data_IF_346617994863
#
_entry.id   IF_346617994863
#
_cell.length_a   1.000
_cell.length_b   1.000
_cell.length_c   1.000
_cell.angle_alpha   90.00
_cell.angle_beta   90.00
_cell.angle_gamma   90.00
#
_symmetry.space_group_name_H-M   'P 1'
#
loop_
_entity.id
_entity.type
_entity.pdbx_description
1 polymer ?
#
# COMPACT_ATOMS: atom_id res chain seq x y z
N UNK A 1 11.33 11.73 -82.74
CA UNK A 1 12.19 10.92 -81.24
C UNK A 1 11.80 11.86 -80.31
N UNK A 2 10.43 11.32 -79.91
CA UNK A 2 9.43 11.88 -78.52
C UNK A 2 9.76 11.37 -77.21
N UNK A 3 10.11 11.91 -76.71
CA UNK A 3 10.70 11.24 -74.92
C UNK A 3 9.30 12.09 -74.30
N UNK A 4 8.80 10.92 -73.51
CA UNK A 4 7.71 11.24 -72.91
C UNK A 4 8.35 11.62 -71.51
N UNK A 5 7.30 12.60 -70.57
CA UNK A 5 8.43 12.88 -69.32
C UNK A 5 7.62 11.48 -68.07
N UNK A 6 8.51 11.31 -67.71
CA UNK A 6 7.74 10.00 -66.55
C UNK A 6 7.30 11.16 -65.36
N UNK A 7 5.81 11.08 -65.45
CA UNK A 7 5.18 11.52 -63.59
C UNK A 7 5.67 11.09 -62.97
N UNK A 8 6.32 11.69 -61.91
CA UNK A 8 7.10 11.41 -60.49
C UNK A 8 5.37 11.16 -59.94
N UNK A 9 5.08 10.08 -59.29
CA UNK A 9 3.74 9.83 -58.41
C UNK A 9 4.03 10.16 -56.79
N UNK A 10 3.69 11.25 -56.36
CA UNK A 10 4.20 11.34 -55.22
C UNK A 10 3.09 10.66 -54.41
N UNK A 11 3.60 9.57 -53.40
CA UNK A 11 3.27 8.74 -52.69
C UNK A 11 2.96 9.49 -51.34
N UNK A 12 2.25 10.18 -50.87
CA UNK A 12 1.79 10.97 -49.64
C UNK A 12 1.90 9.91 -48.49
N UNK A 13 2.90 9.74 -47.31
CA UNK A 13 2.80 9.01 -46.66
C UNK A 13 1.92 9.66 -45.45
N UNK A 14 0.47 9.38 -45.15
CA UNK A 14 -0.44 9.90 -44.26
C UNK A 14 0.56 9.72 -43.09
N UNK A 15 1.21 10.06 -42.20
CA UNK A 15 1.52 9.77 -40.61
C UNK A 15 0.39 9.77 -39.93
N UNK A 16 0.02 8.26 -39.48
CA UNK A 16 -1.41 8.22 -38.47
C UNK A 16 -0.75 8.52 -37.45
N UNK A 17 -1.14 10.35 -36.47
CA UNK A 17 -0.78 10.43 -35.13
C UNK A 17 -2.30 9.53 -34.34
N UNK A 18 -1.19 8.29 -33.98
CA UNK A 18 -1.90 7.66 -33.07
C UNK A 18 -1.89 8.30 -31.33
N UNK A 19 -2.81 9.57 -31.32
CA UNK A 19 -3.13 9.53 -30.06
C UNK A 19 -3.10 8.53 -28.90
N UNK A 20 -2.49 8.55 -28.13
CA UNK A 20 -2.14 7.41 -27.13
C UNK A 20 -3.16 8.26 -26.22
N UNK A 21 -3.96 8.03 -25.78
CA UNK A 21 -4.84 8.80 -24.67
C UNK A 21 -4.53 8.20 -23.74
N UNK A 22 -3.82 8.01 -22.81
CA UNK A 22 -3.32 7.82 -21.47
C UNK A 22 -4.42 8.11 -20.79
N UNK A 23 -5.42 7.01 -20.45
CA UNK A 23 -6.53 7.16 -19.34
C UNK A 23 -5.79 7.23 -17.91
N UNK A 24 -5.14 7.93 -17.62
CA UNK A 24 -5.01 8.14 -16.17
C UNK A 24 -5.53 7.24 -15.30
N UNK A 25 -6.25 6.22 -14.98
CA UNK A 25 -7.18 6.23 -13.89
C UNK A 25 -6.21 5.97 -12.33
N UNK A 26 -6.87 7.71 -12.25
CA UNK A 26 -6.89 8.02 -10.74
C UNK A 26 -7.92 7.23 -9.84
N UNK A 27 -7.09 6.43 -9.47
CA UNK A 27 -7.94 5.37 -8.82
C UNK A 27 -7.90 6.30 -7.56
N UNK A 28 -9.10 6.37 -6.96
CA UNK A 28 -9.10 7.28 -5.54
C UNK A 28 -8.95 6.09 -4.66
N UNK A 29 -7.66 6.11 -4.32
CA UNK A 29 -7.04 5.10 -3.22
C UNK A 29 -8.15 5.57 -1.93
N UNK A 30 -9.45 4.94 -1.79
CA UNK A 30 -10.15 4.76 -0.07
C UNK A 30 -9.05 5.04 0.65
N UNK A 31 -9.00 5.78 1.45
CA UNK A 31 -8.15 5.05 3.25
C UNK A 31 -8.64 3.85 3.64
N UNK A 32 -7.24 2.93 4.12
CA UNK A 32 -8.00 2.09 4.65
C UNK A 32 -9.02 2.33 5.83
N UNK A 33 -9.99 1.11 6.20
CA UNK A 33 -10.56 1.25 7.45
C UNK A 33 -9.62 0.60 8.89
N UNK A 34 -8.42 -0.04 8.60
CA UNK A 34 -7.79 -0.60 9.05
C UNK A 34 -6.18 -0.54 8.82
N UNK A 35 -5.00 0.08 9.50
CA UNK A 35 -3.58 0.07 9.45
C UNK A 35 -3.35 -1.31 10.71
N UNK A 36 -2.27 -1.99 9.94
CA UNK A 36 -1.33 -2.81 10.60
C UNK A 36 -0.03 -2.90 10.77
N UNK A 37 0.67 -2.48 12.16
CA UNK A 37 2.01 -3.02 12.28
C UNK A 37 2.59 -4.43 12.39
N UNK A 38 3.27 -4.72 11.75
CA UNK A 38 4.40 -6.14 12.25
C UNK A 38 4.64 -6.07 13.92
N UNK A 39 4.10 -7.42 14.20
CA UNK A 39 4.69 -7.20 15.80
C UNK A 39 5.08 -8.46 16.17
N UNK A 40 6.15 -8.46 17.39
CA UNK A 40 6.21 -9.48 18.25
C UNK A 40 5.07 -9.16 19.44
N UNK A 41 4.18 -10.77 19.48
CA UNK A 41 3.33 -10.48 20.43
C UNK A 41 3.58 -10.72 22.00
N UNK A 42 4.77 -11.37 21.69
CA UNK A 42 5.21 -11.79 23.04
C UNK A 42 5.85 -10.83 23.94
N UNK A 43 6.68 -10.09 23.21
CA UNK A 43 7.17 -8.25 24.02
C UNK A 43 6.46 -7.57 23.88
N UNK A 44 5.07 -7.58 23.00
CA UNK A 44 4.50 -6.60 22.69
C UNK A 44 5.42 -5.41 21.52
N UNK A 45 6.49 -5.81 21.10
CA UNK A 45 7.71 -5.05 19.84
C UNK A 45 6.81 -4.49 19.12
N UNK A 46 7.11 -3.66 18.24
CA UNK A 46 7.08 -3.43 16.90
C UNK A 46 8.25 -3.80 16.22
N UNK A 47 7.87 -4.56 15.15
CA UNK A 47 9.27 -5.31 14.42
C UNK A 47 9.26 -4.98 13.46
N UNK A 48 10.09 -4.90 12.11
CA UNK A 48 10.29 -4.71 10.44
C UNK A 48 8.75 -5.36 10.01
N UNK A 49 8.26 -4.55 9.02
CA UNK A 49 7.11 -4.92 8.42
C UNK A 49 7.60 -5.92 7.57
N UNK A 50 8.78 -6.74 6.78
CA UNK A 50 9.01 -7.69 6.28
C UNK A 50 9.74 -9.15 7.11
N UNK A 51 8.95 -9.17 8.71
CA UNK A 51 9.07 -10.24 9.10
C UNK A 51 7.96 -10.88 9.09
N UNK A 52 6.88 -9.93 9.07
CA UNK A 52 5.27 -10.62 8.75
C UNK A 52 5.19 -10.81 7.39
N UNK A 53 4.38 -11.97 7.76
CA UNK A 53 3.62 -12.79 6.30
C UNK A 53 3.03 -11.75 5.99
N UNK A 54 3.21 -11.44 4.17
CA UNK A 54 2.06 -10.64 3.40
C UNK A 54 1.03 -11.51 2.50
N UNK A 55 0.93 -12.98 2.78
CA UNK A 55 -0.26 -13.73 2.41
C UNK A 55 -1.37 -13.12 2.25
N UNK A 56 -1.87 -13.58 1.30
CA UNK A 56 -3.71 -12.75 1.38
C UNK A 56 -4.54 -13.00 2.45
N UNK A 57 -4.12 -14.34 3.13
CA UNK A 57 -4.69 -15.21 4.06
C UNK A 57 -3.99 -14.68 5.15
N UNK A 58 -4.91 -13.68 5.97
CA UNK A 58 -3.96 -13.31 7.20
C UNK A 58 -3.65 -14.13 8.77
N UNK A 59 -2.61 -14.83 8.73
CA UNK A 59 -2.69 -15.79 10.16
C UNK A 59 -3.24 -14.82 11.34
N UNK A 60 -3.86 -15.31 11.99
CA UNK A 60 -4.72 -14.61 13.43
C UNK A 60 -3.44 -15.62 14.13
N UNK A 61 -3.38 -14.53 15.22
CA UNK A 61 -2.09 -14.76 16.58
C UNK A 61 -2.82 -15.87 17.24
N UNK A 62 -2.46 -16.85 17.67
CA UNK A 62 -3.38 -17.89 18.54
C UNK A 62 -1.76 -17.41 19.94
N UNK A 63 -2.46 -17.30 20.83
CA UNK A 63 -0.96 -17.66 22.17
C UNK A 63 -0.24 -18.97 22.41
N UNK A 64 1.15 -18.81 22.06
CA UNK A 64 1.76 -20.01 22.55
C UNK A 64 2.38 -20.23 20.88
N UNK A 65 1.85 -19.29 19.86
CA UNK A 65 2.35 -19.89 18.57
C UNK A 65 3.42 -18.57 18.45
N UNK A 66 4.43 -19.45 18.28
CA UNK A 66 5.79 -18.33 18.31
C UNK A 66 5.66 -17.73 16.48
N UNK A 67 6.40 -16.60 16.66
CA UNK A 67 6.82 -16.05 15.13
C UNK A 67 5.72 -14.63 15.16
N UNK A 68 5.86 -13.61 13.90
CA UNK A 68 5.46 -12.29 14.11
C UNK A 68 4.30 -12.37 13.73
N UNK A 69 3.00 -11.51 13.97
CA UNK A 69 1.78 -11.61 13.70
C UNK A 69 1.41 -10.32 13.25
N UNK A 70 0.44 -9.68 12.10
CA UNK A 70 -0.17 -7.74 11.90
C UNK A 70 -0.99 -7.86 13.03
N UNK A 71 -0.56 -6.76 13.68
CA UNK A 71 -1.74 -6.07 14.71
C UNK A 71 -2.54 -5.21 14.00
N UNK A 72 -3.67 -5.35 14.06
CA UNK A 72 -3.85 -4.04 12.72
C UNK A 72 -5.30 -2.98 13.80
N UNK A 73 -4.74 -1.85 13.72
CA UNK A 73 -5.62 -0.92 14.31
C UNK A 73 -6.59 0.10 13.13
N UNK A 74 -7.81 0.14 14.04
CA UNK A 74 -8.82 1.29 13.44
C UNK A 74 -7.94 2.47 13.00
N UNK A 75 -7.82 2.94 11.69
CA UNK A 75 -7.59 4.27 11.18
C UNK A 75 -8.06 5.24 11.63
N UNK A 76 -8.92 5.14 12.13
CA UNK A 76 -9.51 6.43 13.43
C UNK A 76 -8.97 6.53 14.32
N UNK A 77 -8.29 5.88 14.60
CA UNK A 77 -7.39 5.47 16.22
C UNK A 77 -6.58 6.61 16.70
N UNK A 78 -6.20 7.55 17.49
CA UNK A 78 -5.47 8.02 18.44
C UNK A 78 -4.16 7.49 18.71
N UNK A 79 -3.89 5.96 18.70
CA UNK A 79 -3.05 5.69 18.92
C UNK A 79 -1.56 5.96 18.18
N UNK A 80 -0.33 6.63 19.31
CA UNK A 80 0.37 6.99 18.45
C UNK A 80 1.43 5.59 17.59
N UNK A 81 1.96 5.62 16.43
CA UNK A 81 2.55 4.67 16.01
C UNK A 81 3.75 4.41 16.38
N UNK A 82 4.00 3.37 16.89
CA UNK A 82 5.70 3.04 17.93
C UNK A 82 6.56 2.71 16.36
N UNK A 83 7.83 3.33 16.95
CA UNK A 83 9.01 3.15 16.12
C UNK A 83 9.27 1.51 15.97
N UNK A 84 9.73 1.16 14.92
CA UNK A 84 10.27 0.07 14.83
C UNK A 84 11.01 -0.19 16.27
N UNK A 85 11.24 -1.55 16.91
CA UNK A 85 11.93 -1.64 18.50
C UNK A 85 11.39 -0.91 19.59
N UNK A 86 10.25 -0.41 19.47
CA UNK A 86 9.15 0.38 20.65
C UNK A 86 7.84 -0.52 20.70
N UNK A 87 7.21 -1.11 22.17
CA UNK A 87 6.34 -1.21 22.64
C UNK A 87 5.25 -0.54 22.08
N UNK A 88 4.09 -1.13 21.91
CA UNK A 88 2.82 -0.79 21.74
C UNK A 88 1.73 -1.30 22.46
N UNK A 89 0.82 -0.70 22.28
CA UNK A 89 -1.02 -0.84 23.44
C UNK A 89 -1.11 -2.23 22.88
N UNK A 90 -1.47 -3.02 23.52
CA UNK A 90 -2.05 -4.27 22.77
C UNK A 90 -3.40 -3.95 22.63
N UNK A 91 -4.35 -3.15 23.30
CA UNK A 91 -5.61 -2.48 23.94
C UNK A 91 -6.13 -1.85 22.35
N UNK A 92 -4.97 -1.03 21.75
CA UNK A 92 -5.42 -0.65 20.81
C UNK A 92 -5.80 -0.81 19.36
N UNK A 93 -5.74 -2.29 18.89
CA UNK A 93 -6.31 -3.14 18.29
C UNK A 93 -6.59 -4.39 18.54
N UNK A 94 -6.32 -5.44 17.20
CA UNK A 94 -6.64 -6.39 17.31
C UNK A 94 -5.57 -7.49 16.23
N UNK A 95 -5.53 -8.85 16.70
CA UNK A 95 -4.66 -9.83 15.85
C UNK A 95 -5.55 -10.92 14.85
N UNK A 96 -6.86 -10.36 15.21
CA UNK A 96 -7.97 -10.94 14.22
C UNK A 96 -8.31 -10.22 12.55
N UNK A 97 -7.12 -10.37 12.04
CA UNK A 97 -7.53 -9.83 10.79
C UNK A 97 -8.42 -11.02 9.93
N UNK A 98 -8.52 -12.05 9.91
CA UNK A 98 -9.33 -12.94 9.44
C UNK A 98 -10.70 -12.35 9.02
N UNK A 99 -11.28 -11.98 10.64
CA UNK A 99 -12.49 -11.74 10.84
C UNK A 99 -13.12 -10.49 10.57
N UNK A 100 -11.57 -9.22 10.17
CA UNK A 100 -12.20 -7.85 9.83
C UNK A 100 -12.32 -8.02 7.86
N UNK A 101 -11.35 -9.09 7.86
CA UNK A 101 -11.46 -9.62 5.89
C UNK A 101 -12.90 -9.83 5.23
N UNK A 102 -13.08 -10.86 6.75
CA UNK A 102 -14.85 -11.37 6.25
C UNK A 102 -15.89 -10.34 6.83
N UNK A 103 -16.39 -9.27 7.36
CA UNK A 103 -16.74 -8.25 7.39
C UNK A 103 -16.93 -7.37 6.27
N UNK A 104 -15.48 -7.53 5.63
CA UNK A 104 -15.55 -6.81 4.54
C UNK A 104 -14.61 -5.52 4.83
N UNK A 105 -14.16 -5.04 5.90
CA UNK A 105 -12.81 -4.08 5.57
C UNK A 105 -12.06 -4.38 5.28
N UNK A 106 -11.46 -3.05 4.49
CA UNK A 106 -10.07 -2.86 4.23
C UNK A 106 -9.17 -2.70 4.86
N UNK A 107 -8.30 -3.25 4.69
CA UNK A 107 -6.43 -3.49 5.76
C UNK A 107 -5.43 -2.93 5.04
N UNK A 108 -4.89 -1.88 5.83
CA UNK A 108 -3.60 -2.19 4.88
C UNK A 108 -2.24 -2.28 5.85
N UNK A 109 -1.54 -3.36 5.22
CA UNK A 109 -0.82 -4.06 6.39
C UNK A 109 0.92 -3.08 5.99
N UNK A 110 1.61 -2.75 6.99
CA UNK A 110 2.98 -2.35 6.43
C UNK A 110 2.39 -0.51 5.87
N UNK A 111 3.85 -0.27 5.65
CA UNK A 111 3.80 1.31 5.07
C UNK A 111 3.85 2.34 6.12
N UNK A 112 3.62 2.19 7.74
CA UNK A 112 3.76 2.89 8.24
C UNK A 112 5.42 3.00 8.67
N UNK A 113 5.31 4.87 8.94
CA UNK A 113 6.82 4.95 9.52
C UNK A 113 7.18 4.36 10.34
N UNK A 114 8.85 3.96 10.16
CA UNK A 114 9.80 3.24 11.21
C UNK A 114 9.93 4.06 12.05
N UNK A 115 10.11 5.23 11.98
CA UNK A 115 10.01 6.40 13.08
C UNK A 115 9.21 6.51 13.91
N UNK A 116 7.79 6.18 13.71
CA UNK A 116 6.84 5.98 14.25
C UNK A 116 6.15 7.99 14.40
N UNK A 117 5.92 7.86 15.67
CA UNK A 117 5.89 9.07 16.61
C UNK A 117 3.98 10.06 16.22
N UNK A 118 3.69 9.85 15.11
CA UNK A 118 2.44 10.20 14.67
C UNK A 118 1.02 9.12 15.18
N UNK A 119 -0.36 9.38 15.35
CA UNK A 119 -1.55 8.98 15.46
C UNK A 119 -1.40 8.09 13.68
N UNK A 120 -1.98 7.18 13.87
CA UNK A 120 -2.37 5.87 13.15
C UNK A 120 -3.71 6.98 12.13
N UNK A 121 -4.74 7.68 13.36
CA UNK A 121 -5.45 8.85 12.26
C UNK A 121 -4.88 9.77 11.98
N UNK A 122 -4.19 10.41 11.85
CA UNK A 122 -3.34 11.61 11.63
C UNK A 122 -2.54 11.49 10.37
N UNK A 123 -2.06 10.35 10.24
CA UNK A 123 -1.24 9.19 8.73
C UNK A 123 -2.35 8.88 7.85
N UNK A 124 -3.23 8.32 8.57
CA UNK A 124 -4.19 8.18 7.34
C UNK A 124 -4.91 9.41 6.89
N UNK A 125 -5.63 10.30 7.77
CA UNK A 125 -6.10 11.70 6.87
C UNK A 125 -5.12 12.41 6.37
N UNK A 126 -3.65 12.06 6.50
CA UNK A 126 -2.46 13.25 5.69
C UNK A 126 -2.36 12.30 4.58
N UNK A 127 -2.86 11.18 4.07
CA UNK A 127 -2.59 10.12 2.74
C UNK A 127 -1.73 9.27 2.81
N UNK A 128 -0.76 8.99 4.11
CA UNK A 128 0.51 8.26 4.07
C UNK A 128 0.20 7.19 3.51
N UNK A 129 -0.59 6.26 3.44
CA UNK A 129 -0.56 5.06 2.20
C UNK A 129 -1.44 5.40 0.49
N UNK A 130 -1.36 6.87 0.59
CA UNK A 130 -1.03 7.11 -0.70
C UNK A 130 0.11 7.64 -1.23
N UNK A 131 0.95 8.09 -0.54
CA UNK A 131 2.17 8.69 -0.82
C UNK A 131 3.59 7.11 -1.30
N UNK A 132 3.17 6.50 -0.91
CA UNK A 132 3.84 5.32 -1.05
C UNK A 132 4.48 4.96 -2.61
N UNK A 133 4.51 6.55 -3.45
CA UNK A 133 4.79 5.87 -4.89
C UNK A 133 6.10 5.99 -4.50
N UNK A 134 6.99 4.88 -4.25
CA UNK A 134 8.59 5.05 -4.49
C UNK A 134 9.33 6.37 -5.18
N UNK A 135 9.66 6.81 -4.96
CA UNK A 135 10.47 7.97 -5.33
C UNK A 135 11.57 7.12 -5.83
N UNK A 136 11.82 6.23 -6.88
CA UNK A 136 12.99 5.95 -7.31
C UNK A 136 14.19 6.82 -7.20
N UNK A 137 14.52 7.47 -6.43
CA UNK A 137 15.56 8.46 -6.81
C UNK A 137 17.00 7.31 -7.37
N UNK A 138 16.85 7.99 -8.42
CA UNK A 138 18.35 7.60 -9.11
C UNK A 138 19.53 8.06 -8.23
#
# INVERSE_FOLDING_TARGET
MTTAPRRMRSRTVLLGVTALTASSLSGCASNPDYAAICTDPETNERVEDTQCDDSDEPRDYTPGLGGFFWFYVFAGSSMRIPAVGQTYDNRAGTYNGSALLRNGSSVQRGGLPRAGGQSVRSFTRSGGFGSSRGVSSS
#
